data_IF_289132013435
#
_entry.id   IF_289132013435
#
_cell.length_a   1.000
_cell.length_b   1.000
_cell.length_c   1.000
_cell.angle_alpha   90.00
_cell.angle_beta   90.00
_cell.angle_gamma   90.00
#
_symmetry.space_group_name_H-M   'P 1'
#
loop_
_entity.id
_entity.type
_entity.pdbx_description
1 polymer ?
#
# COMPACT_ATOMS: atom_id res chain seq x y z
N UNK A 1 -27.41 6.82 -1.09
CA UNK A 1 -27.85 6.57 -2.34
C UNK A 1 -26.92 5.90 -3.36
N UNK A 2 -27.52 4.64 -3.79
CA UNK A 2 -26.92 3.47 -4.81
C UNK A 2 -26.04 4.50 -5.98
N UNK A 3 -24.77 4.72 -6.07
CA UNK A 3 -24.27 5.01 -7.14
C UNK A 3 -24.13 3.82 -8.38
N UNK A 4 -25.20 4.35 -9.07
CA UNK A 4 -25.38 3.92 -10.34
C UNK A 4 -24.17 3.92 -11.33
N UNK A 5 -23.04 2.82 -10.74
CA UNK A 5 -21.83 2.82 -12.00
C UNK A 5 -22.23 2.33 -13.27
N UNK A 6 -22.23 3.20 -14.31
CA UNK A 6 -22.18 3.01 -15.46
C UNK A 6 -20.76 2.29 -15.83
N UNK A 7 -21.20 1.02 -15.60
CA UNK A 7 -19.95 -0.12 -16.10
C UNK A 7 -19.84 0.12 -17.88
N UNK A 8 -18.67 0.42 -18.10
CA UNK A 8 -18.89 0.10 -19.46
C UNK A 8 -19.10 -1.82 -19.71
N UNK A 9 -20.04 -1.61 -21.11
CA UNK A 9 -20.71 -2.69 -21.39
C UNK A 9 -19.06 -3.56 -22.27
N UNK A 10 -18.12 -3.35 -22.49
CA UNK A 10 -17.06 -3.88 -22.86
C UNK A 10 -15.87 -4.34 -22.08
N UNK A 11 -15.39 -5.74 -22.02
CA UNK A 11 -14.29 -5.75 -21.02
C UNK A 11 -13.04 -5.44 -21.78
N UNK A 12 -12.20 -4.78 -20.70
CA UNK A 12 -10.78 -3.96 -20.66
C UNK A 12 -9.46 -4.74 -21.00
N UNK A 13 -8.77 -4.84 -21.99
CA UNK A 13 -7.29 -5.71 -22.09
C UNK A 13 -7.04 -5.69 -20.52
N UNK A 14 -6.33 -6.68 -20.45
CA UNK A 14 -5.28 -6.43 -19.08
C UNK A 14 -4.47 -5.68 -18.95
N UNK A 15 -4.41 -4.68 -17.97
CA UNK A 15 -3.27 -3.62 -17.90
C UNK A 15 -2.05 -3.82 -17.84
N UNK A 16 -1.66 -5.16 -17.38
CA UNK A 16 -0.30 -5.79 -17.41
C UNK A 16 0.26 -6.20 -18.72
N UNK A 17 -0.67 -7.29 -19.10
CA UNK A 17 -0.18 -8.14 -20.83
C UNK A 17 -0.65 -7.49 -21.83
N UNK A 18 -2.25 -6.61 -21.49
CA UNK A 18 -2.81 -6.70 -22.85
C UNK A 18 -3.68 -7.83 -23.56
N UNK A 19 -3.65 -8.75 -22.98
CA UNK A 19 -4.27 -10.05 -23.07
C UNK A 19 -5.67 -9.75 -23.09
N UNK A 20 -7.00 -10.69 -23.63
CA UNK A 20 -8.20 -10.46 -23.58
C UNK A 20 -8.62 -11.96 -22.95
N UNK A 21 -8.21 -12.54 -22.49
CA UNK A 21 -8.10 -14.06 -22.09
C UNK A 21 -8.23 -14.01 -20.90
N UNK A 22 -9.45 -14.34 -20.05
CA UNK A 22 -10.35 -14.19 -18.87
C UNK A 22 -10.66 -15.81 -18.37
N UNK A 23 -10.62 -15.80 -17.23
CA UNK A 23 -11.53 -16.72 -16.13
C UNK A 23 -11.70 -15.61 -15.23
N UNK A 24 -13.65 -16.30 -15.06
CA UNK A 24 -14.33 -15.29 -14.25
C UNK A 24 -14.26 -15.86 -12.86
N UNK A 25 -13.45 -15.27 -11.56
CA UNK A 25 -13.52 -16.11 -10.22
C UNK A 25 -14.90 -15.53 -9.74
N UNK A 26 -15.57 -14.27 -9.91
CA UNK A 26 -16.49 -14.05 -8.85
C UNK A 26 -17.18 -12.96 -9.52
N UNK A 27 -18.78 -13.28 -9.63
CA UNK A 27 -19.51 -12.33 -10.15
C UNK A 27 -20.55 -10.85 -9.51
N UNK A 28 -20.16 -11.65 -8.51
CA UNK A 28 -20.15 -10.77 -6.92
C UNK A 28 -19.46 -9.83 -6.18
N UNK A 29 -19.76 -8.88 -5.37
CA UNK A 29 -18.33 -8.35 -4.40
C UNK A 29 -18.85 -8.74 -2.87
N UNK A 30 -18.64 -8.72 -2.07
CA UNK A 30 -18.65 -8.91 -0.72
C UNK A 30 -20.00 -8.58 -0.14
N UNK A 31 -20.30 -7.56 -0.74
CA UNK A 31 -21.84 -7.16 -0.06
C UNK A 31 -22.95 -7.79 -1.06
N UNK A 32 -22.72 -8.27 -1.69
CA UNK A 32 -23.70 -9.11 -3.09
C UNK A 32 -23.88 -8.26 -3.75
N UNK A 33 -23.72 -7.12 -4.04
CA UNK A 33 -23.77 -6.38 -5.65
C UNK A 33 -23.26 -6.75 -6.61
N UNK A 34 -23.27 -7.05 -7.70
CA UNK A 34 -23.20 -7.20 -9.07
C UNK A 34 -21.62 -6.46 -9.48
N UNK A 35 -20.34 -7.43 -9.47
CA UNK A 35 -19.12 -7.03 -9.83
C UNK A 35 -18.20 -8.16 -9.88
N UNK A 36 -18.03 -8.44 -11.52
CA UNK A 36 -17.05 -9.51 -12.07
C UNK A 36 -15.52 -9.23 -11.82
N UNK A 37 -14.88 -10.19 -10.96
CA UNK A 37 -13.56 -10.10 -11.11
C UNK A 37 -13.03 -11.86 -11.85
N UNK A 38 -12.42 -11.41 -12.73
CA UNK A 38 -11.39 -11.79 -13.65
C UNK A 38 -10.30 -12.07 -13.32
N UNK A 39 -9.82 -13.54 -13.88
CA UNK A 39 -7.79 -13.62 -13.54
C UNK A 39 -7.69 -13.88 -15.43
N UNK A 40 -6.68 -12.82 -15.77
CA UNK A 40 -5.63 -12.96 -16.47
C UNK A 40 -4.82 -14.32 -17.01
N UNK A 41 -5.47 -15.23 -18.25
CA UNK A 41 -5.28 -16.39 -18.21
C UNK A 41 -3.60 -16.50 -18.65
N UNK A 42 -2.79 -15.46 -19.25
CA UNK A 42 -1.35 -15.41 -19.28
C UNK A 42 -0.46 -14.87 -18.21
N UNK A 43 -0.93 -13.45 -17.45
CA UNK A 43 -0.01 -13.03 -16.77
C UNK A 43 -0.66 -13.35 -15.07
N UNK A 44 -1.86 -13.54 -14.92
CA UNK A 44 -2.34 -13.73 -13.33
C UNK A 44 -2.34 -12.52 -12.66
N UNK A 45 -2.98 -12.03 -13.56
CA UNK A 45 -3.02 -10.20 -12.54
C UNK A 45 -4.43 -10.71 -12.78
N UNK A 46 -5.30 -10.82 -11.16
CA UNK A 46 -6.67 -10.49 -11.00
C UNK A 46 -7.49 -9.14 -10.91
N UNK A 47 -8.57 -8.81 -11.45
CA UNK A 47 -8.99 -7.30 -11.74
C UNK A 47 -10.64 -7.29 -12.12
N UNK A 48 -10.81 -6.43 -11.72
CA UNK A 48 -12.19 -5.72 -11.79
C UNK A 48 -12.41 -6.09 -13.28
N UNK A 49 -13.63 -6.40 -14.28
CA UNK A 49 -13.67 -6.49 -15.22
C UNK A 49 -14.98 -6.94 -15.93
N UNK A 50 -16.10 -5.84 -16.99
CA UNK A 50 -15.94 -4.60 -16.55
C UNK A 50 -15.31 -3.62 -15.40
N UNK A 51 -15.09 -2.65 -16.11
CA UNK A 51 -14.64 -1.38 -14.48
C UNK A 51 -15.51 -0.63 -14.94
N UNK A 52 -15.71 0.50 -13.71
CA UNK A 52 -15.90 1.64 -13.82
C UNK A 52 -15.06 2.63 -15.14
N UNK A 53 -15.77 3.89 -15.20
CA UNK A 53 -15.06 4.78 -15.96
C UNK A 53 -13.96 5.80 -15.36
N UNK A 54 -12.81 5.53 -15.74
CA UNK A 54 -12.07 6.80 -14.69
C UNK A 54 -12.71 7.78 -14.14
N UNK A 55 -13.43 8.96 -15.04
CA UNK A 55 -14.55 9.81 -14.45
C UNK A 55 -14.95 9.60 -13.35
N UNK A 56 -15.85 8.31 -13.47
CA UNK A 56 -16.57 8.48 -12.15
C UNK A 56 -15.77 7.44 -11.14
N UNK A 57 -14.79 7.17 -11.15
CA UNK A 57 -13.51 6.55 -10.07
C UNK A 57 -12.62 7.54 -9.22
N UNK A 58 -12.81 8.66 -10.33
CA UNK A 58 -12.05 10.04 -9.62
C UNK A 58 -12.83 10.88 -8.92
N UNK A 59 -14.41 10.80 -9.11
CA UNK A 59 -15.46 11.67 -8.05
C UNK A 59 -16.13 10.73 -7.04
N UNK A 60 -15.77 9.51 -6.85
CA UNK A 60 -16.34 8.68 -5.89
C UNK A 60 -14.52 8.84 -5.38
N UNK A 61 -13.71 8.82 -5.42
CA UNK A 61 -12.21 8.70 -4.50
C UNK A 61 -12.25 10.41 -3.87
N UNK A 62 -12.79 11.01 -4.88
CA UNK A 62 -12.79 12.24 -4.12
C UNK A 62 -13.63 13.09 -2.90
N UNK A 63 -14.82 12.59 -3.23
CA UNK A 63 -16.04 12.99 -2.22
C UNK A 63 -16.71 11.65 -1.90
N UNK A 64 -17.08 10.28 -2.04
CA UNK A 64 -17.91 9.25 -1.34
C UNK A 64 -16.98 7.85 -0.92
N UNK A 65 -15.60 8.09 -1.24
CA UNK A 65 -14.89 6.44 -0.71
C UNK A 65 -14.97 6.76 1.16
N UNK A 66 -14.38 7.88 1.46
CA UNK A 66 -14.25 8.05 2.99
C UNK A 66 -15.46 8.18 3.71
N UNK A 67 -16.59 8.57 2.95
CA UNK A 67 -17.64 8.68 3.98
C UNK A 67 -18.39 7.14 3.64
N UNK A 68 -18.17 6.37 2.81
CA UNK A 68 -18.90 4.77 2.31
C UNK A 68 -18.17 4.23 3.94
N UNK A 69 -16.38 4.17 3.26
CA UNK A 69 -16.06 3.25 4.06
C UNK A 69 -15.91 3.55 5.35
N UNK A 70 -15.21 4.48 6.22
CA UNK A 70 -15.22 5.27 7.01
C UNK A 70 -16.64 5.84 8.35
N UNK A 71 -17.51 6.57 7.29
CA UNK A 71 -19.17 7.14 7.80
C UNK A 71 -18.37 8.40 8.49
N UNK A 72 -17.26 8.93 7.60
CA UNK A 72 -17.14 10.06 8.29
C UNK A 72 -16.19 11.19 7.25
N UNK A 73 -16.64 12.10 7.00
CA UNK A 73 -16.11 13.53 6.15
C UNK A 73 -15.03 13.66 6.67
N UNK A 74 -14.86 13.95 7.77
CA UNK A 74 -12.75 14.53 8.53
C UNK A 74 -12.65 12.70 9.11
N UNK A 75 -11.33 12.51 9.54
CA UNK A 75 -11.08 11.90 10.57
C UNK A 75 -11.54 12.29 12.09
N UNK A 76 -12.27 11.12 12.28
CA UNK A 76 -12.08 10.91 14.11
C UNK A 76 -10.86 10.62 14.84
N UNK A 77 -11.15 10.42 15.70
CA UNK A 77 -9.79 10.83 16.77
C UNK A 77 -9.54 9.45 16.81
N UNK A 78 -10.53 8.33 16.99
CA UNK A 78 -10.61 6.48 16.66
C UNK A 78 -9.55 6.61 15.22
N UNK A 79 -9.82 6.66 14.38
CA UNK A 79 -9.59 6.73 12.85
C UNK A 79 -7.59 7.34 12.79
N UNK A 80 -7.72 8.65 13.34
CA UNK A 80 -5.84 9.37 13.62
C UNK A 80 -5.24 7.96 14.32
N UNK A 81 -6.17 7.76 15.19
CA UNK A 81 -5.65 6.66 16.41
C UNK A 81 -4.80 5.41 15.92
N UNK A 82 -6.02 5.04 14.91
CA UNK A 82 -5.79 3.33 14.15
C UNK A 82 -4.87 3.77 12.82
N UNK A 83 -4.86 4.73 12.33
CA UNK A 83 -4.07 5.23 10.77
C UNK A 83 -2.41 5.31 11.49
N UNK A 84 -2.65 6.20 13.06
CA UNK A 84 -1.17 6.04 13.42
C UNK A 84 -0.56 4.97 14.06
N UNK A 85 -1.15 3.90 14.31
CA UNK A 85 -0.82 2.59 15.15
C UNK A 85 -0.30 1.79 13.69
N UNK A 86 -0.64 1.78 12.45
CA UNK A 86 -0.62 1.62 11.50
C UNK A 86 0.47 1.83 10.94
N UNK A 87 0.96 2.99 10.79
CA UNK A 87 2.03 3.93 10.43
C UNK A 87 2.89 3.26 11.39
N UNK A 88 3.18 3.05 13.18
CA UNK A 88 4.23 2.73 13.29
C UNK A 88 4.63 1.54 13.35
N UNK A 89 3.59 -0.02 12.87
CA UNK A 89 3.82 -1.27 11.95
C UNK A 89 4.81 -0.80 10.75
N UNK A 90 4.52 0.20 10.55
CA UNK A 90 5.15 -0.01 8.60
C UNK A 90 6.72 0.90 8.99
N UNK A 91 7.02 1.41 10.22
CA UNK A 91 8.13 1.87 10.58
C UNK A 91 9.41 0.68 10.56
N UNK A 92 8.85 -0.74 10.80
CA UNK A 92 9.63 -1.66 11.06
C UNK A 92 10.61 -2.08 9.44
N UNK A 93 9.48 -2.12 8.30
CA UNK A 93 10.52 -1.96 7.05
C UNK A 93 11.02 -0.82 6.88
N UNK A 94 10.13 0.47 6.78
CA UNK A 94 10.12 1.44 6.60
C UNK A 94 11.35 2.22 6.79
N UNK A 95 12.06 2.26 7.85
CA UNK A 95 12.99 3.24 8.53
C UNK A 95 14.18 2.55 7.70
N UNK A 96 14.52 0.76 7.98
CA UNK A 96 15.64 0.34 7.36
C UNK A 96 16.16 0.82 6.06
N UNK A 97 14.84 1.54 4.91
CA UNK A 97 15.54 2.26 3.78
C UNK A 97 15.86 3.45 3.99
N UNK A 98 15.82 4.42 5.01
CA UNK A 98 15.86 5.80 5.26
C UNK A 98 16.97 5.80 5.64
N UNK A 99 17.01 7.37 4.95
CA UNK A 99 18.42 7.85 5.91
C UNK A 99 17.88 9.14 6.32
N UNK A 100 18.77 9.59 7.49
CA UNK A 100 18.78 11.32 7.68
C UNK A 100 18.92 12.04 6.74
N UNK A 101 17.46 13.17 7.29
CA UNK A 101 16.93 14.10 6.15
C UNK A 101 16.49 14.03 5.09
N UNK A 102 16.21 12.56 4.61
CA UNK A 102 15.68 12.15 3.36
C UNK A 102 13.96 12.63 3.11
N UNK A 103 13.90 12.81 2.04
CA UNK A 103 12.84 13.26 1.73
C UNK A 103 11.84 12.69 0.86
N UNK A 104 10.62 12.29 1.49
CA UNK A 104 9.14 11.36 1.36
C UNK A 104 8.33 11.79 0.97
N UNK A 105 7.93 11.00 -0.25
CA UNK A 105 6.21 11.74 -0.86
C UNK A 105 5.82 10.25 -0.37
N UNK A 106 4.38 11.02 0.28
CA UNK A 106 3.18 9.93 0.29
C UNK A 106 1.96 9.81 -0.45
N UNK A 107 1.78 8.86 -1.55
CA UNK A 107 0.82 8.79 -2.31
C UNK A 107 -0.76 8.48 -1.76
N UNK A 108 -1.50 8.72 -1.87
CA UNK A 108 -2.74 8.53 -0.83
C UNK A 108 -2.25 8.87 0.85
N UNK A 109 -2.26 10.13 1.13
CA UNK A 109 -1.73 10.03 2.36
C UNK A 109 -2.37 10.02 3.15
N UNK A 110 -3.85 10.11 2.90
CA UNK A 110 -4.79 10.09 4.20
C UNK A 110 -5.12 11.34 4.74
N UNK A 111 -5.19 11.09 6.27
CA UNK A 111 -5.31 12.24 7.12
C UNK A 111 -4.27 12.82 7.31
N UNK A 112 -2.64 12.30 6.77
CA UNK A 112 -1.90 12.77 7.06
C UNK A 112 -1.20 11.81 8.25
N UNK A 113 -0.89 10.80 9.19
CA UNK A 113 -0.73 10.30 10.33
C UNK A 113 0.85 9.54 10.03
N UNK A 114 1.05 9.24 8.82
CA UNK A 114 2.35 9.02 8.85
C UNK A 114 3.38 9.74 8.59
N UNK A 115 2.58 10.81 7.50
CA UNK A 115 3.74 12.31 7.69
C UNK A 115 3.81 12.78 8.59
N UNK A 116 3.04 12.82 9.81
CA UNK A 116 2.95 13.46 10.91
C UNK A 116 4.50 12.75 11.76
N UNK A 117 4.19 11.16 11.54
CA UNK A 117 5.44 10.66 12.45
C UNK A 117 6.60 10.75 11.62
N UNK A 118 6.66 10.91 10.70
CA UNK A 118 7.95 10.63 9.69
C UNK A 118 8.58 12.01 10.07
N UNK A 119 7.73 13.23 9.66
CA UNK A 119 8.18 14.56 9.69
C UNK A 119 9.01 14.86 11.63
N UNK A 120 7.79 14.37 12.56
CA UNK A 120 8.51 13.93 13.75
C UNK A 120 10.30 13.46 14.18
N UNK A 121 10.21 12.33 13.12
CA UNK A 121 11.28 11.61 13.40
C UNK A 121 12.50 12.21 12.37
N UNK A 122 12.16 13.45 12.08
CA UNK A 122 13.06 14.23 11.53
C UNK A 122 13.58 14.12 9.63
N UNK A 123 12.63 13.64 9.37
CA UNK A 123 12.40 13.32 7.88
C UNK A 123 11.71 14.75 6.85
N UNK A 124 11.90 15.11 5.68
CA UNK A 124 11.07 16.08 4.90
C UNK A 124 10.26 15.24 4.33
N UNK A 125 8.90 15.99 4.45
CA UNK A 125 7.89 15.21 4.01
C UNK A 125 6.66 15.74 3.22
N UNK A 126 5.91 14.94 2.14
CA UNK A 126 5.38 15.21 1.08
C UNK A 126 3.88 14.16 1.01
N UNK A 127 2.81 14.96 0.73
CA UNK A 127 1.72 14.00 0.81
C UNK A 127 0.82 14.42 -0.48
N UNK A 128 0.35 13.61 -1.29
CA UNK A 128 -1.12 13.83 -2.11
C UNK A 128 -2.05 12.84 -1.69
N UNK A 129 -3.32 13.99 -1.70
CA UNK A 129 -4.65 13.31 -1.21
C UNK A 129 -6.06 13.23 -1.76
N UNK A 130 -6.43 12.90 -2.77
CA UNK A 130 -7.59 13.09 -3.48
C UNK A 130 -8.69 13.74 -3.00
N UNK A 131 -8.98 12.83 -1.45
CA UNK A 131 -10.12 13.47 -0.78
C UNK A 131 -9.96 14.67 0.15
N UNK A 132 -11.26 15.57 -0.63
CA UNK A 132 -10.94 17.11 -0.07
C UNK A 132 -10.73 16.58 1.45
N UNK A 133 -11.67 16.05 2.59
CA UNK A 133 -11.82 15.89 3.91
C UNK A 133 -11.09 15.08 4.67
N UNK A 134 -9.76 14.45 4.20
CA UNK A 134 -9.40 13.88 4.47
C UNK A 134 -7.37 14.85 4.64
N UNK A 135 -7.57 15.04 3.37
CA UNK A 135 -6.19 15.65 2.38
C UNK A 135 -6.46 17.30 3.38
N UNK A 136 -7.66 17.85 3.34
CA UNK A 136 -8.27 19.22 4.00
C UNK A 136 -7.34 19.19 5.57
N UNK A 137 -7.80 18.10 6.31
CA UNK A 137 -7.58 17.88 7.85
C UNK A 137 -6.00 17.69 8.13
N UNK A 138 -5.24 16.99 6.91
CA UNK A 138 -3.95 17.12 7.40
C UNK A 138 -3.35 18.26 6.95
N UNK A 139 -3.64 18.91 6.35
CA UNK A 139 -2.67 20.31 5.57
C UNK A 139 -3.40 21.59 6.82
N UNK A 140 -4.49 21.17 7.33
CA UNK A 140 -5.10 22.89 7.95
C UNK A 140 -4.98 22.58 9.25
N UNK A 141 -5.30 21.16 9.94
CA UNK A 141 -5.29 20.79 11.16
C UNK A 141 -3.62 20.21 11.68
N UNK A 142 -3.00 19.48 11.03
CA UNK A 142 -1.56 19.02 11.38
C UNK A 142 -0.56 19.85 10.54
N UNK A 143 -0.62 20.70 9.47
CA UNK A 143 0.23 21.78 9.15
C UNK A 143 1.20 20.82 7.85
N UNK A 144 0.30 19.84 7.30
CA UNK A 144 0.91 18.99 6.62
C UNK A 144 1.42 19.93 5.37
N UNK A 145 2.57 19.80 4.55
CA UNK A 145 2.13 19.63 3.32
C UNK A 145 1.81 18.65 2.04
N UNK A 146 0.38 18.97 1.83
CA UNK A 146 -0.05 17.81 1.16
C UNK A 146 -0.99 18.54 0.08
N UNK A 147 -0.68 18.04 -0.66
CA UNK A 147 -1.42 18.63 -2.49
C UNK A 147 -2.93 17.71 -1.77
N UNK A 148 -4.32 18.51 -2.00
CA UNK A 148 -5.12 17.80 -2.10
C UNK A 148 -6.06 17.82 -3.48
N UNK A 149 -5.20 16.58 -3.99
CA UNK A 149 -5.51 16.50 -5.51
C UNK A 149 -5.00 15.25 -6.18
N UNK A 150 -5.63 14.71 -7.28
CA UNK A 150 -5.08 13.81 -7.77
C UNK A 150 -4.14 13.47 -8.37
N UNK A 151 -3.14 12.51 -8.38
CA UNK A 151 -2.09 12.32 -8.33
C UNK A 151 -1.22 12.70 -10.07
N UNK A 152 -2.07 12.44 -11.21
CA UNK A 152 -2.27 12.95 -12.38
C UNK A 152 -1.80 14.33 -12.36
N UNK A 153 -2.14 15.17 -11.13
CA UNK A 153 -2.68 16.87 -11.51
C UNK A 153 -1.70 17.49 -10.52
N UNK A 154 -0.78 16.50 -9.67
CA UNK A 154 -0.22 16.94 -8.45
C UNK A 154 1.24 17.49 -9.16
N UNK A 155 2.03 18.46 -8.55
CA UNK A 155 2.97 19.65 -8.72
C UNK A 155 3.98 18.89 -7.72
N UNK A 156 4.97 17.85 -8.52
CA UNK A 156 6.20 17.41 -7.68
C UNK A 156 7.40 17.54 -8.62
N UNK A 157 8.29 18.26 -7.84
CA UNK A 157 9.59 18.30 -8.78
C UNK A 157 10.18 17.14 -9.53
N UNK A 158 10.29 16.92 -10.50
CA UNK A 158 11.50 15.49 -11.04
C UNK A 158 12.63 15.46 -10.55
N UNK A 159 12.44 13.80 -10.01
CA UNK A 159 13.41 13.67 -9.27
C UNK A 159 13.85 14.33 -7.74
N UNK A 160 12.70 14.61 -7.13
CA UNK A 160 12.55 15.49 -6.07
C UNK A 160 13.15 14.80 -4.39
N UNK A 161 12.30 13.39 -4.89
CA UNK A 161 12.13 12.55 -3.76
C UNK A 161 13.05 11.10 -3.50
N UNK A 162 13.85 11.14 -2.28
CA UNK A 162 14.52 10.04 -1.64
C UNK A 162 13.80 8.68 -1.87
N UNK A 163 12.65 8.88 -1.32
CA UNK A 163 11.95 7.53 -1.24
C UNK A 163 10.34 8.03 -1.42
N UNK A 164 9.64 7.23 -2.23
CA UNK A 164 8.14 7.49 -2.61
C UNK A 164 7.16 6.24 -1.78
N UNK A 165 6.43 6.65 -1.66
CA UNK A 165 5.47 5.57 -0.66
C UNK A 165 3.90 5.90 -1.31
N UNK A 166 3.47 4.26 -1.40
CA UNK A 166 2.07 3.97 -1.74
C UNK A 166 1.20 3.27 -0.37
N UNK A 167 0.56 3.40 0.04
CA UNK A 167 -0.11 1.98 1.29
C UNK A 167 -1.58 2.12 0.98
N UNK A 168 -1.43 1.29 0.19
CA UNK A 168 -3.42 0.52 -0.18
C UNK A 168 -3.83 1.98 -1.31
N UNK A 169 -3.03 2.33 -2.01
CA UNK A 169 -3.87 3.04 -3.12
C UNK A 169 -3.84 2.07 -4.68
N UNK A 170 -2.69 1.47 -4.63
CA UNK A 170 -1.90 1.09 -6.27
C UNK A 170 -3.10 -0.22 -6.73
N UNK A 171 -3.95 -0.79 -5.95
CA UNK A 171 -4.76 -1.48 -6.27
C UNK A 171 -6.19 -0.68 -6.65
N UNK A 172 -6.19 0.26 -5.96
CA UNK A 172 -7.41 1.31 -6.40
C UNK A 172 -7.22 2.18 -8.12
N UNK A 173 -6.37 2.08 -8.72
CA UNK A 173 -5.59 3.05 -9.56
C UNK A 173 -6.25 2.08 -10.94
N UNK A 174 -7.19 2.95 -12.11
CA UNK A 174 -7.49 2.38 -12.94
C UNK A 174 -6.39 2.16 -14.12
N UNK A 175 -4.95 2.82 -14.31
CA UNK A 175 -3.68 2.32 -14.95
C UNK A 175 -2.13 2.37 -13.80
N UNK A 176 -2.58 1.36 -13.52
CA UNK A 176 -1.38 1.10 -12.31
C UNK A 176 -0.08 1.21 -12.93
N UNK A 177 0.49 1.09 -13.97
CA UNK A 177 1.34 1.09 -14.78
C UNK A 177 1.86 2.45 -14.82
N UNK A 178 0.95 3.39 -15.48
CA UNK A 178 1.34 4.80 -15.62
C UNK A 178 1.64 5.28 -13.90
N UNK A 179 0.78 5.03 -13.00
CA UNK A 179 0.71 5.64 -11.83
C UNK A 179 2.04 5.40 -11.17
N UNK A 180 2.44 3.87 -11.19
CA UNK A 180 4.10 3.88 -11.16
C UNK A 180 5.19 4.50 -11.80
N UNK A 181 4.76 4.19 -13.15
CA UNK A 181 5.50 5.50 -13.76
C UNK A 181 5.66 7.07 -13.56
N UNK A 182 4.71 7.68 -13.29
CA UNK A 182 4.83 8.91 -12.41
C UNK A 182 5.10 9.00 -11.09
N UNK A 183 5.04 8.28 -10.60
CA UNK A 183 5.94 8.28 -9.45
C UNK A 183 7.50 8.04 -9.06
N UNK A 184 7.56 6.95 -10.08
CA UNK A 184 9.06 7.26 -10.38
C UNK A 184 9.89 8.21 -11.26
N UNK A 185 8.99 9.53 -12.06
CA UNK A 185 9.26 10.42 -12.29
C UNK A 185 10.17 11.21 -10.89
N UNK A 186 9.16 11.07 -10.29
CA UNK A 186 9.34 12.40 -8.68
C UNK A 186 10.49 11.74 -8.04
N UNK A 187 11.42 10.56 -8.06
CA UNK A 187 12.00 9.81 -7.49
C UNK A 187 13.50 10.08 -7.76
N UNK A 188 14.41 10.59 -7.09
CA UNK A 188 15.85 10.75 -7.26
C UNK A 188 16.61 9.04 -7.65
N UNK A 189 17.68 9.12 -8.45
CA UNK A 189 18.18 8.17 -9.23
C UNK A 189 18.53 6.77 -9.13
N UNK A 190 18.84 7.19 -7.43
CA UNK A 190 18.88 5.89 -6.46
C UNK A 190 17.60 5.94 -5.49
N UNK A 191 17.03 6.83 -5.82
CA UNK A 191 14.98 6.94 -4.69
C UNK A 191 14.81 5.02 -5.03
N UNK A 192 13.57 5.23 -3.53
CA UNK A 192 13.34 4.04 -3.42
C UNK A 192 11.71 4.07 -3.67
N UNK A 193 10.70 3.36 -4.04
CA UNK A 193 9.64 3.29 -3.77
C UNK A 193 9.46 1.83 -2.98
N UNK A 194 8.18 2.21 -2.54
CA UNK A 194 7.80 1.26 -1.47
C UNK A 194 6.12 0.60 -1.85
N UNK A 195 6.00 0.36 -1.88
CA UNK A 195 4.56 -0.16 -2.30
C UNK A 195 3.57 -1.40 -1.46
N UNK A 196 2.45 -1.01 -0.80
CA UNK A 196 1.53 -1.50 0.07
C UNK A 196 0.83 -1.78 -0.08
N UNK A 197 0.12 -3.49 -0.93
CA UNK A 197 -1.41 -3.37 -1.28
C UNK A 197 -2.02 -4.87 -0.81
N UNK A 198 -2.98 -4.75 -0.32
CA UNK A 198 -3.69 -6.16 -0.28
C UNK A 198 -3.04 -7.59 -1.08
N UNK A 199 -2.77 -8.22 -0.33
CA UNK A 199 -2.31 -9.68 -0.78
C UNK A 199 -3.01 -10.39 -2.20
N UNK A 200 -3.29 -10.30 -3.14
CA UNK A 200 -3.98 -11.54 -3.37
C UNK A 200 -3.99 -12.79 -3.19
N UNK A 201 -3.29 -13.63 -2.92
CA UNK A 201 -2.76 -14.21 -2.44
C UNK A 201 -3.36 -14.83 -0.95
N UNK A 202 -3.38 -14.30 -0.30
CA UNK A 202 -3.60 -14.61 0.66
C UNK A 202 -5.06 -14.89 1.25
N UNK A 203 -4.18 -15.48 2.70
CA UNK A 203 -5.55 -16.58 3.07
C UNK A 203 -6.36 -15.77 4.56
N UNK A 204 -5.76 -14.73 4.82
CA UNK A 204 -5.82 -14.15 5.99
C UNK A 204 -7.74 -13.44 6.40
N UNK A 205 -8.38 -13.21 5.15
CA UNK A 205 -9.26 -13.58 5.13
C UNK A 205 -10.33 -13.85 4.57
N UNK A 206 -11.95 -14.14 4.71
CA UNK A 206 -13.15 -14.73 4.23
C UNK A 206 -13.20 -14.41 2.28
N UNK A 207 -12.97 -15.49 1.75
CA UNK A 207 -12.59 -15.64 0.03
C UNK A 207 -13.63 -14.63 -0.39
N UNK A 208 -14.86 -14.37 0.32
CA UNK A 208 -15.91 -13.42 -0.35
C UNK A 208 -15.11 -11.90 0.33
N UNK A 209 -14.81 -11.77 1.20
CA UNK A 209 -14.28 -10.10 1.73
C UNK A 209 -13.47 -9.83 0.47
N UNK A 210 -12.75 -10.27 -0.03
CA UNK A 210 -11.77 -9.69 -0.88
C UNK A 210 -12.07 -8.75 -2.06
N UNK A 211 -13.66 -9.21 -2.50
CA UNK A 211 -13.92 -8.24 -3.64
C UNK A 211 -14.91 -7.05 -3.76
N UNK A 212 -14.82 -5.78 -4.06
CA UNK A 212 -15.37 -4.87 -3.70
C UNK A 212 -15.02 -3.92 -4.65
N UNK A 213 -15.89 -2.83 -4.83
CA UNK A 213 -15.70 -2.11 -6.12
C UNK A 213 -14.38 -0.81 -5.58
N UNK A 214 -14.01 -0.93 -4.86
CA UNK A 214 -12.74 -0.26 -4.66
C UNK A 214 -11.75 -0.73 -4.71
N UNK A 215 -11.68 -1.90 -4.87
CA UNK A 215 -10.26 -2.70 -5.25
C UNK A 215 -9.86 -3.08 -7.25
N UNK A 216 -9.92 -2.62 -8.29
CA UNK A 216 -9.62 -2.67 -9.09
C UNK A 216 -9.02 -3.65 -9.73
N UNK A 217 -7.60 -3.83 -8.50
CA UNK A 217 -6.73 -4.41 -8.65
C UNK A 217 -6.35 -5.51 -7.55
N UNK A 218 -5.77 -6.94 -7.83
CA UNK A 218 -5.59 -7.93 -6.96
C UNK A 218 -4.15 -8.05 -6.94
N UNK A 219 -3.19 -7.49 -6.50
CA UNK A 219 -1.56 -8.37 -6.68
C UNK A 219 -1.49 -9.52 -5.88
N UNK A 220 -0.68 -10.16 -6.72
CA UNK A 220 0.25 -11.04 -6.23
C UNK A 220 1.80 -10.60 -6.41
N UNK A 221 2.57 -10.64 -5.83
CA UNK A 221 4.22 -10.40 -5.72
C UNK A 221 4.68 -10.42 -7.38
N UNK A 222 4.62 -11.29 -7.99
CA UNK A 222 4.71 -11.36 -9.50
C UNK A 222 3.77 -10.81 -10.16
N UNK A 223 2.89 -10.37 -10.29
CA UNK A 223 2.21 -8.97 -11.16
C UNK A 223 1.69 -7.41 -10.49
N UNK A 224 2.58 -7.20 -9.07
CA UNK A 224 3.14 -6.21 -8.80
C UNK A 224 4.78 -5.77 -9.54
N UNK A 225 5.47 -6.75 -9.15
CA UNK A 225 6.69 -6.71 -9.94
C UNK A 225 6.26 -6.53 -11.21
N UNK A 226 5.92 -7.14 -12.22
CA UNK A 226 5.91 -7.02 -13.25
C UNK A 226 5.50 -5.72 -13.48
N UNK A 227 4.15 -4.79 -12.74
CA UNK A 227 3.70 -3.59 -13.35
C UNK A 227 5.03 -2.79 -12.68
N UNK A 228 5.49 -2.69 -11.66
CA UNK A 228 6.93 -1.80 -11.52
C UNK A 228 7.79 -2.25 -12.39
N UNK A 229 8.09 -3.03 -12.95
CA UNK A 229 9.25 -3.20 -14.16
C UNK A 229 8.41 -2.83 -15.38
N UNK A 230 7.48 -2.56 -15.83
CA UNK A 230 6.93 -1.82 -17.22
C UNK A 230 6.81 -0.53 -16.78
N UNK A 231 6.67 -0.22 -15.40
CA UNK A 231 6.63 1.39 -14.95
C UNK A 231 8.36 2.17 -15.31
N UNK A 232 8.96 1.04 -15.52
CA UNK A 232 10.63 1.08 -15.65
C UNK A 232 11.38 1.48 -14.71
N UNK A 233 11.03 0.64 -13.34
CA UNK A 233 11.28 0.38 -11.90
C UNK A 233 12.10 -0.94 -11.87
N UNK A 234 13.23 -1.23 -10.97
CA UNK A 234 14.17 -2.52 -10.31
C UNK A 234 13.25 -2.92 -9.48
N UNK A 235 12.94 -4.30 -9.55
CA UNK A 235 12.40 -5.49 -8.45
C UNK A 235 13.51 -4.77 -7.11
N UNK A 236 13.71 -4.68 -6.04
CA UNK A 236 14.78 -4.95 -5.33
C UNK A 236 14.47 -5.90 -4.14
N UNK A 237 12.93 -5.52 -3.77
CA UNK A 237 12.66 -6.92 -2.40
C UNK A 237 11.16 -6.96 -2.06
N UNK A 238 10.46 -8.29 -1.81
CA UNK A 238 9.25 -7.74 -1.57
C UNK A 238 9.09 -9.60 -0.57
N UNK A 239 8.23 -8.70 0.24
CA UNK A 239 7.75 -9.37 1.85
C UNK A 239 6.14 -9.66 1.77
N UNK A 240 5.27 -10.11 2.88
CA UNK A 240 4.08 -9.82 3.27
C UNK A 240 4.25 -9.05 5.16
N UNK A 241 3.36 -8.66 5.06
CA UNK A 241 2.94 -8.29 6.60
C UNK A 241 3.20 -10.01 7.39
N UNK A 242 2.76 -9.69 8.69
CA UNK A 242 2.79 -11.28 9.68
C UNK A 242 1.51 -12.44 9.52
N UNK A 243 0.78 -11.54 9.01
CA UNK A 243 -0.63 -12.17 8.81
C UNK A 243 -0.78 -12.28 7.47
N UNK A 244 0.06 -12.24 6.34
CA UNK A 244 -0.16 -12.48 5.10
C UNK A 244 -1.05 -11.55 4.17
N UNK A 245 -1.59 -10.94 5.13
CA UNK A 245 -2.34 -9.93 4.30
C UNK A 245 -2.31 -8.82 3.47
N UNK A 246 -1.19 -8.27 3.52
CA UNK A 246 -0.59 -7.39 3.12
C UNK A 246 0.74 -7.98 2.13
N UNK A 247 1.12 -7.56 1.06
CA UNK A 247 2.26 -7.23 0.28
C UNK A 247 2.85 -6.31 0.34
N UNK A 248 3.76 -6.56 0.87
CA UNK A 248 4.77 -4.95 0.23
C UNK A 248 6.03 -5.12 -1.02
N UNK A 249 6.17 -4.36 -1.49
CA UNK A 249 7.56 -4.60 -2.98
C UNK A 249 8.23 -3.23 -2.52
N UNK A 250 9.51 -3.02 -2.80
CA UNK A 250 10.29 -2.10 -3.12
C UNK A 250 11.13 -2.23 -4.13
N UNK A 251 10.97 -1.50 -4.76
CA UNK A 251 11.34 -0.45 -6.20
C UNK A 251 12.80 0.41 -5.82
N UNK A 252 13.55 0.07 -6.76
CA UNK A 252 14.32 1.21 -7.26
C UNK A 252 14.40 1.49 -8.89
N UNK A 253 14.60 2.95 -8.95
CA UNK A 253 14.34 3.85 -10.48
C UNK A 253 15.40 2.96 -11.10
N UNK A 254 15.25 2.18 -12.32
CA UNK A 254 16.02 1.70 -12.94
C UNK A 254 16.92 2.62 -13.77
N UNK A 255 17.61 2.81 -14.27
CA UNK A 255 19.35 3.16 -14.53
C UNK A 255 19.17 3.42 -16.01
N UNK A 256 19.35 2.35 -16.53
CA UNK A 256 19.04 1.52 -17.67
C UNK A 256 18.60 0.59 -18.19
N UNK A 257 17.71 2.04 -19.43
CA UNK A 257 16.63 1.44 -20.50
C UNK A 257 16.64 0.32 -21.00
N UNK A 258 18.05 -0.41 -21.40
CA UNK A 258 18.29 -0.95 -22.62
C UNK A 258 17.62 -2.72 -22.09
N UNK A 259 17.39 -2.69 -20.92
CA UNK A 259 16.92 -4.06 -20.04
C UNK A 259 16.05 -4.33 -20.75
N UNK A 260 15.83 -6.08 -21.22
CA UNK A 260 14.67 -7.01 -21.64
C UNK A 260 13.88 -6.67 -20.94
N UNK A 261 12.20 -6.43 -21.58
CA UNK A 261 11.03 -6.56 -21.14
C UNK A 261 11.06 -7.23 -19.75
N UNK A 262 10.01 -6.31 -19.11
CA UNK A 262 9.18 -7.51 -18.41
C UNK A 262 9.22 -9.01 -18.80
N UNK A 263 9.07 -10.02 -17.86
CA UNK A 263 9.18 -11.00 -18.91
C UNK A 263 7.67 -11.79 -17.85
N UNK A 264 6.68 -12.53 -18.33
CA UNK A 264 5.42 -13.09 -17.94
C UNK A 264 6.01 -14.20 -17.34
N UNK A 265 5.86 -14.30 -15.87
CA UNK A 265 6.06 -15.80 -15.01
C UNK A 265 5.33 -17.05 -15.74
N UNK A 266 6.18 -18.23 -16.33
CA UNK A 266 5.49 -19.19 -16.84
C UNK A 266 4.68 -19.89 -15.66
N UNK A 267 3.05 -20.36 -15.85
CA UNK A 267 2.67 -21.14 -15.14
C UNK A 267 2.07 -20.13 -13.78
N UNK A 268 2.40 -18.90 -13.80
CA UNK A 268 1.73 -18.23 -12.67
C UNK A 268 0.53 -17.91 -12.81
N UNK A 269 -0.13 -17.75 -13.53
CA UNK A 269 -1.93 -17.55 -13.79
C UNK A 269 -2.64 -19.09 -13.35
N UNK A 270 -1.81 -20.10 -13.81
CA UNK A 270 -2.75 -21.69 -13.09
C UNK A 270 -1.92 -21.49 -11.23
N UNK A 271 -1.12 -20.95 -11.31
CA UNK A 271 -1.14 -20.65 -9.67
C UNK A 271 -1.77 -20.37 -8.84
N UNK A 272 -2.08 -19.24 -9.42
CA UNK A 272 -3.13 -18.36 -8.74
C UNK A 272 -4.65 -18.46 -9.29
N UNK A 273 -5.04 -19.28 -10.34
CA UNK A 273 -6.45 -20.06 -10.41
C UNK A 273 -6.55 -21.38 -9.24
N UNK A 274 -5.36 -21.72 -9.02
CA UNK A 274 -5.55 -23.07 -7.93
C UNK A 274 -5.65 -22.67 -6.60
N UNK A 275 -4.84 -21.25 -6.41
CA UNK A 275 -4.91 -21.07 -5.12
C UNK A 275 -6.74 -20.37 -4.62
N UNK A 276 -7.24 -19.68 -5.90
CA UNK A 276 -8.47 -19.07 -5.77
C UNK A 276 -9.63 -20.61 -5.75
N UNK A 277 -9.21 -21.54 -6.07
CA UNK A 277 -9.87 -22.49 -6.19
C UNK A 277 -10.05 -23.62 -4.77
N UNK A 278 -8.60 -23.35 -4.38
CA UNK A 278 -8.72 -24.16 -3.03
C UNK A 278 -8.73 -23.14 -1.60
N UNK A 279 -9.12 -22.16 -1.87
CA UNK A 279 -9.03 -20.76 -0.81
C UNK A 279 -10.93 -20.80 -0.43
N UNK A 280 -11.42 -21.88 -0.36
CA UNK A 280 -12.93 -21.93 0.18
C UNK A 280 -12.97 -21.29 1.30
N UNK A 281 -14.93 -20.96 1.91
CA UNK A 281 -15.34 -20.88 3.11
C UNK A 281 -14.89 -22.36 3.80
N UNK A 282 -15.24 -23.24 3.78
CA UNK A 282 -14.92 -24.54 4.86
C UNK A 282 -13.22 -24.47 4.56
N UNK A 283 -12.26 -24.28 3.77
CA UNK A 283 -11.39 -24.28 4.13
C UNK A 283 -11.18 -23.18 4.92
N UNK A 284 -11.64 -21.72 4.66
CA UNK A 284 -11.02 -20.91 5.68
C UNK A 284 -11.09 -20.98 6.96
N UNK A 285 -12.23 -21.69 7.27
CA UNK A 285 -13.39 -22.25 8.55
C UNK A 285 -12.07 -23.02 9.11
N UNK A 286 -11.07 -23.95 8.43
CA UNK A 286 -10.01 -24.89 9.09
C UNK A 286 -8.79 -24.36 9.30
N UNK A 287 -9.06 -22.90 8.97
CA UNK A 287 -7.19 -21.80 9.42
C UNK A 287 -8.16 -21.07 10.83
N UNK A 288 -6.62 -20.80 10.99
CA UNK A 288 -7.28 -20.20 12.48
C UNK A 288 -7.59 -18.43 12.52
N UNK A 289 -7.43 -18.25 11.34
CA UNK A 289 -8.01 -16.83 11.44
C UNK A 289 -9.07 -16.27 11.51
N UNK A 290 -10.35 -17.03 11.15
CA UNK A 290 -11.53 -16.56 11.76
C UNK A 290 -11.91 -16.35 12.97
N UNK A 291 -11.48 -17.21 13.93
CA UNK A 291 -11.30 -17.41 15.37
C UNK A 291 -10.43 -16.57 16.30
N UNK A 292 -8.90 -16.07 15.65
CA UNK A 292 -8.25 -15.60 16.24
C UNK A 292 -9.09 -13.77 16.06
N UNK A 293 -8.84 -13.65 14.64
CA UNK A 293 -9.20 -12.18 14.47
C UNK A 293 -10.04 -11.23 14.93
N UNK A 294 -11.39 -12.14 15.76
CA UNK A 294 -12.38 -11.57 16.80
C UNK A 294 -11.55 -11.16 17.79
N UNK A 295 -11.29 -11.82 18.48
CA UNK A 295 -10.22 -11.47 19.79
C UNK A 295 -9.30 -10.36 19.48
N UNK A 296 -8.61 -10.63 18.92
CA UNK A 296 -7.60 -9.21 18.58
C UNK A 296 -7.95 -8.11 18.29
N UNK A 297 -9.59 -8.16 17.53
CA UNK A 297 -10.08 -6.95 17.25
C UNK A 297 -10.72 -6.45 18.49
N UNK A 298 -11.40 -7.16 19.24
CA UNK A 298 -11.67 -6.67 20.34
C UNK A 298 -10.71 -6.43 21.54
N UNK A 299 -9.21 -6.82 21.86
CA UNK A 299 -8.40 -6.49 22.59
C UNK A 299 -8.12 -4.95 21.89
N UNK A 300 -7.58 -5.21 20.97
CA UNK A 300 -7.03 -3.76 19.89
C UNK A 300 -8.19 -2.62 20.59
N UNK A 301 -9.29 -2.89 19.97
CA UNK A 301 -10.32 -1.88 20.58
C UNK A 301 -11.00 -1.60 21.98
N UNK A 302 -10.27 -2.30 22.77
CA UNK A 302 -10.39 -1.86 24.63
C UNK A 302 -9.08 -1.01 24.58
N UNK A 303 -7.83 -1.72 24.08
CA UNK A 303 -6.73 -0.41 24.41
C UNK A 303 -6.56 1.12 23.71
N UNK A 304 -7.75 0.38 22.24
CA UNK A 304 -7.82 2.08 21.80
C UNK A 304 -8.94 2.99 22.40
N UNK A 305 -10.09 2.34 22.91
CA UNK A 305 -11.17 3.03 23.90
C UNK A 305 -10.34 3.68 24.91
N UNK A 306 -9.28 2.76 26.43
CA UNK A 306 -8.09 3.51 27.09
C UNK A 306 -7.50 4.62 26.98
N UNK A 307 -6.84 3.93 25.80
CA UNK A 307 -5.80 5.49 25.24
C UNK A 307 -6.38 6.68 24.55
N UNK A 308 -7.54 6.85 23.97
CA UNK A 308 -8.34 7.68 23.55
C UNK A 308 -8.83 8.55 24.83
N UNK A 309 -9.16 8.14 25.96
CA UNK A 309 -9.65 9.14 26.93
C UNK A 309 -7.99 9.73 27.52
N UNK A 310 -7.38 10.06 27.13
CA UNK A 310 -5.83 10.81 27.36
C UNK A 310 -5.74 11.55 26.45
N UNK A 311 -6.96 11.82 25.45
CA UNK A 311 -6.37 12.42 24.37
C UNK A 311 -7.86 13.53 24.09
N UNK A 312 -7.55 14.33 24.27
CA UNK A 312 -8.24 15.61 23.66
C UNK A 312 -8.57 15.83 22.13
N UNK A 313 -7.49 15.72 21.00
CA UNK A 313 -7.48 16.01 19.96
C UNK A 313 -6.52 15.24 18.63
N UNK A 314 -6.61 15.36 18.08
CA UNK A 314 -5.06 14.82 16.64
C UNK A 314 -4.15 14.60 17.05
N UNK A 315 -3.68 15.80 16.94
CA UNK A 315 -2.44 15.96 17.38
C UNK A 315 -1.66 15.72 19.05
N UNK A 316 -2.23 15.64 19.78
CA UNK A 316 -2.15 15.02 20.96
C UNK A 316 -1.91 13.57 20.78
N UNK A 317 -2.93 12.80 20.31
CA UNK A 317 -2.80 11.09 19.87
C UNK A 317 -1.78 11.52 18.72
N UNK A 318 -1.36 12.25 17.55
CA UNK A 318 -0.28 11.93 17.04
C UNK A 318 1.31 11.92 17.63
N UNK A 319 1.24 13.45 18.41
CA UNK A 319 2.50 13.34 19.18
C UNK A 319 3.08 12.49 19.96
N UNK A 320 2.12 11.67 20.94
CA UNK A 320 2.31 10.69 21.74
C UNK A 320 2.78 9.18 20.62
N UNK A 321 2.34 8.81 19.62
CA UNK A 321 2.76 8.05 18.37
C UNK A 321 4.16 8.59 18.20
N UNK A 322 4.04 9.53 17.84
CA UNK A 322 6.02 9.67 17.56
C UNK A 322 6.64 9.92 18.63
N UNK A 323 6.55 9.52 19.73
CA UNK A 323 7.22 9.29 21.43
C UNK A 323 7.84 8.47 20.85
N UNK A 324 6.97 7.04 20.49
CA UNK A 324 7.01 5.91 20.43
C UNK A 324 7.81 5.24 19.08
N UNK A 325 7.32 5.83 18.12
CA UNK A 325 8.37 5.97 16.30
C UNK A 325 9.82 6.45 16.91
N UNK A 326 10.08 6.95 17.73
CA UNK A 326 11.56 7.68 17.93
C UNK A 326 12.19 6.52 18.46
N UNK A 327 11.36 5.93 19.73
CA UNK A 327 12.04 4.27 20.08
C UNK A 327 12.00 3.31 19.16
N UNK A 328 11.41 3.08 18.17
CA UNK A 328 11.54 2.67 16.94
C UNK A 328 12.74 2.61 15.89
N UNK A 329 12.37 3.95 15.74
CA UNK A 329 13.86 4.50 14.78
C UNK A 329 15.45 4.50 15.70
N UNK A 330 15.77 4.30 16.98
CA UNK A 330 16.80 4.63 17.70
C UNK A 330 16.83 2.54 17.96
N UNK A 331 16.08 1.75 18.17
CA UNK A 331 16.21 0.71 18.56
C UNK A 331 16.54 0.12 16.16
N UNK A 332 16.34 0.63 15.53
CA UNK A 332 16.52 0.00 14.03
C UNK A 332 17.89 0.79 13.50
N UNK A 333 18.59 1.96 14.51
CA UNK A 333 19.29 2.59 13.77
C UNK A 333 20.86 2.00 14.46
N UNK A 334 20.75 1.31 16.01
CA UNK A 334 21.85 0.68 17.00
C UNK A 334 21.56 -1.11 16.46
N UNK A 335 20.65 -1.33 15.81
CA UNK A 335 20.90 -2.71 15.17
C UNK A 335 21.43 -2.47 13.77
N UNK A 336 21.58 -1.24 12.97
CA UNK A 336 22.28 -1.27 11.78
C UNK A 336 24.13 -1.37 12.19
N UNK A 337 23.83 -0.14 12.94
CA UNK A 337 25.68 -0.26 13.42
C UNK A 337 26.20 -1.08 13.86
N UNK A 338 25.65 -1.74 14.86
CA UNK A 338 25.79 -3.21 15.41
C UNK A 338 26.42 -4.24 14.22
N UNK A 339 25.43 -4.45 13.45
CA UNK A 339 25.67 -5.60 11.60
C UNK A 339 26.70 -4.94 11.07
N UNK A 340 26.94 -3.44 10.30
CA UNK A 340 28.20 -2.90 10.03
C UNK A 340 29.06 -3.13 10.79
N UNK A 341 29.20 -2.82 12.08
CA UNK A 341 30.63 -3.16 12.75
C UNK A 341 30.87 -4.52 12.91
N UNK A 342 30.03 -6.05 13.12
CA UNK A 342 30.42 -7.39 13.02
C UNK A 342 30.84 -7.89 11.07
N UNK A 343 30.41 -6.94 10.48
CA UNK A 343 31.00 -7.44 8.89
C UNK A 343 32.00 -6.87 8.73
N UNK A 344 32.48 -5.57 9.10
CA UNK A 344 33.85 -4.95 9.44
C UNK A 344 34.76 -5.38 10.34
N UNK A 345 34.66 -6.36 11.34
CA UNK A 345 35.51 -7.28 12.50
C UNK A 345 35.49 -8.69 11.26
N UNK A 346 34.64 -8.98 10.70
CA UNK A 346 34.57 -10.49 9.50
C UNK A 346 35.94 -10.63 8.78
N UNK A 347 36.05 -8.55 8.33
CA UNK A 347 37.09 -8.99 6.97
C UNK A 347 38.09 -8.54 7.57
N UNK A 348 38.79 -8.33 8.43
CA UNK A 348 39.98 -8.25 9.47
C UNK A 348 41.14 -9.61 9.35
N UNK A 349 42.20 -9.56 8.30
CA UNK A 349 42.69 -10.84 8.39
C UNK A 349 43.75 -11.07 9.80
N UNK A 350 43.56 -12.18 10.63
CA UNK A 350 44.49 -12.65 11.86
C UNK A 350 45.57 -12.43 11.35
N UNK A 351 45.85 -11.13 11.35
CA UNK A 351 47.69 -10.91 11.90
C UNK A 351 47.72 -11.85 13.33
N UNK A 352 47.93 -12.81 13.11
CA UNK A 352 48.10 -14.13 14.20
C UNK A 352 49.55 -14.19 13.65
N UNK A 353 51.17 -13.46 13.63
CA UNK A 353 52.54 -13.74 13.45
C UNK A 353 53.11 -13.75 14.79
N UNK A 354 53.74 -14.65 14.95
CA UNK A 354 55.14 -14.21 16.19
C UNK A 354 54.74 -13.95 17.43
#
# INVERSE_FOLDING_TARGET
>A
MSVTHTQTSELAPCELCQSRTFTVLADKDRDGAPLQTVLCQDCGLVFTNPRPSDEALRDFYRESYRQEYKNAVKPKLKHVYRAGIVALDRLDYLIPLLKPGHSILDLGSGGGEMLFILRGLGYHVEGIEPNVGYGSAARDLLGLPVQVTHYSEAKVEPGSQDVVTAFHVVEHLPHPIEALATMASWMHDDGLMLIEVPHALSRCQWPQSRYHIGHLHHFSSSTLTLAGQKAGLEHVDSFTSKDGGNLMVIFRKKRDTTAAPAAIIPGHSQRVLRHYQKHTNLRHLLTHHPYIRPLEKAAKGLIEKTTLLKFDNAHDVLDHLVKKAKAIQHKAISQREHRQCQENLGSAPCCCGG
#
